data_IF_461946860971
#
_entry.id   IF_461946860971
#
_cell.length_a   1.000
_cell.length_b   1.000
_cell.length_c   1.000
_cell.angle_alpha   90.00
_cell.angle_beta   90.00
_cell.angle_gamma   90.00
#
_symmetry.space_group_name_H-M   'P 1'
#
loop_
_entity.id
_entity.type
_entity.pdbx_description
1 polymer ?
#
# COMPACT_ATOMS: atom_id res chain seq x y z
N UNK A 1 -2.81 19.91 0.04
CA UNK A 1 -3.56 18.64 -0.61
C UNK A 1 -3.13 17.50 0.17
N UNK A 2 -4.45 16.57 0.39
CA UNK A 2 -4.65 15.36 0.99
C UNK A 2 -3.33 14.20 0.29
N UNK A 3 -2.10 13.56 0.61
CA UNK A 3 -1.44 12.56 0.30
C UNK A 3 -1.49 11.55 1.11
N UNK A 4 -1.71 10.22 0.69
CA UNK A 4 -1.37 9.16 0.98
C UNK A 4 -0.74 8.37 0.32
N UNK A 5 0.49 7.69 1.57
CA UNK A 5 1.45 6.79 1.04
C UNK A 5 1.04 5.36 1.33
N UNK A 6 1.53 4.58 0.70
CA UNK A 6 1.43 3.29 0.41
C UNK A 6 2.99 2.55 0.62
N UNK A 7 2.88 1.68 1.66
CA UNK A 7 4.79 1.03 1.69
C UNK A 7 3.90 -0.62 2.59
N UNK A 8 5.14 -0.88 2.04
CA UNK A 8 5.34 -2.29 2.70
C UNK A 8 6.08 -2.48 4.09
N UNK A 9 7.18 -1.11 4.06
CA UNK A 9 8.00 -0.39 5.32
C UNK A 9 8.00 0.83 5.54
N UNK A 10 7.45 0.82 6.75
CA UNK A 10 7.63 2.16 7.50
C UNK A 10 8.38 2.38 8.85
N UNK A 11 9.31 3.26 8.99
CA UNK A 11 10.38 3.34 10.24
C UNK A 11 9.19 4.42 11.33
N UNK A 12 8.68 4.31 12.66
CA UNK A 12 9.94 2.68 13.09
C UNK A 12 9.14 1.47 13.01
N UNK A 13 7.90 1.47 12.44
CA UNK A 13 7.17 0.69 13.16
C UNK A 13 7.82 -0.79 12.15
N UNK A 14 8.51 -0.77 11.18
CA UNK A 14 9.02 -1.97 10.38
C UNK A 14 9.92 -1.37 9.47
N UNK A 15 10.90 -2.06 9.48
CA UNK A 15 11.94 -1.95 8.72
C UNK A 15 13.22 -3.42 8.42
N UNK A 16 13.73 -3.03 6.96
CA UNK A 16 14.67 -3.94 6.96
C UNK A 16 15.51 -3.66 5.42
N UNK A 17 15.10 -2.87 5.10
CA UNK A 17 15.69 -1.60 3.86
C UNK A 17 15.43 0.43 4.27
N UNK A 18 16.30 0.56 3.04
CA UNK A 18 16.46 2.36 2.79
C UNK A 18 14.68 2.77 2.50
N UNK A 19 13.93 2.41 2.34
CA UNK A 19 11.93 2.20 2.04
C UNK A 19 12.03 2.24 3.01
N UNK A 20 11.89 2.40 4.43
CA UNK A 20 11.18 2.47 5.64
C UNK A 20 12.22 3.94 6.10
N UNK A 21 12.93 4.13 5.99
CA UNK A 21 13.51 4.96 6.52
C UNK A 21 12.97 6.76 4.96
N UNK A 22 13.14 6.74 3.92
CA UNK A 22 12.17 7.15 3.18
C UNK A 22 10.58 7.26 3.47
N UNK A 23 9.90 6.31 3.78
CA UNK A 23 9.13 6.94 4.39
C UNK A 23 8.40 7.07 6.07
N UNK A 24 9.89 7.56 6.52
CA UNK A 24 10.18 8.06 7.77
C UNK A 24 9.58 10.08 7.15
N UNK A 25 10.82 10.20 6.96
CA UNK A 25 11.39 11.62 6.12
C UNK A 25 10.44 12.15 5.09
N UNK A 26 10.41 11.14 4.32
CA UNK A 26 9.46 11.99 3.05
C UNK A 26 7.85 12.43 3.97
N UNK A 27 7.33 11.87 4.24
CA UNK A 27 5.88 12.10 4.39
C UNK A 27 5.93 13.17 5.79
N UNK A 28 7.01 13.19 6.56
CA UNK A 28 7.23 14.28 7.61
C UNK A 28 7.42 15.19 7.02
N UNK A 29 8.24 15.78 5.69
CA UNK A 29 8.64 16.78 5.15
C UNK A 29 7.23 17.09 4.19
N UNK A 30 6.67 16.71 3.93
CA UNK A 30 5.32 17.05 2.90
C UNK A 30 4.03 17.30 3.89
N UNK A 31 4.17 16.88 5.35
CA UNK A 31 3.36 17.80 6.42
C UNK A 31 4.36 18.82 6.74
N UNK A 32 5.27 18.94 6.78
CA UNK A 32 5.81 20.53 7.04
C UNK A 32 5.64 21.65 6.13
N UNK A 33 5.66 21.11 5.02
CA UNK A 33 4.98 22.03 3.55
C UNK A 33 3.23 22.49 3.94
N UNK A 34 2.37 21.62 4.97
CA UNK A 34 1.32 22.37 4.99
C UNK A 34 0.50 21.18 4.21
N UNK A 35 0.55 20.19 3.52
CA UNK A 35 -0.13 18.73 3.31
C UNK A 35 -0.58 17.93 4.62
N UNK A 36 -2.08 17.64 4.36
CA UNK A 36 -2.44 16.72 5.00
C UNK A 36 -1.94 15.25 4.52
N UNK A 37 -1.35 14.10 5.68
CA UNK A 37 -0.52 13.30 5.29
C UNK A 37 -1.30 11.95 6.10
N UNK A 38 -1.07 10.79 5.53
CA UNK A 38 -1.36 9.83 6.15
C UNK A 38 -0.72 8.83 5.30
N UNK A 39 -0.59 7.39 6.15
CA UNK A 39 -0.11 6.29 5.90
C UNK A 39 -0.73 5.24 6.04
N UNK A 40 -0.51 4.06 4.70
CA UNK A 40 -0.84 3.06 5.34
C UNK A 40 0.47 1.46 4.71
N UNK A 41 0.16 0.80 5.90
CA UNK A 41 0.56 -0.35 5.71
C UNK A 41 0.00 -1.09 6.34
N UNK A 42 0.81 -2.77 5.92
CA UNK A 42 0.26 -3.78 6.60
C UNK A 42 0.28 -4.20 8.06
N UNK A 43 -0.28 -4.40 8.72
CA UNK A 43 0.32 -4.79 10.49
C UNK A 43 0.84 -5.72 10.50
N UNK A 44 1.46 -6.19 10.59
CA UNK A 44 2.71 -7.40 10.88
C UNK A 44 2.73 -7.54 12.57
N UNK A 45 3.26 -8.64 12.89
CA UNK A 45 3.73 -9.37 14.16
C UNK A 45 4.96 -8.35 14.79
N UNK A 46 5.82 -7.65 13.97
CA UNK A 46 6.97 -7.17 13.87
C UNK A 46 7.03 -5.96 14.45
N UNK A 47 5.58 -5.55 14.55
CA UNK A 47 5.51 -3.98 15.05
C UNK A 47 5.84 -4.01 16.95
N UNK A 48 6.41 -3.09 16.93
CA UNK A 48 6.69 -2.97 18.44
C UNK A 48 5.47 -3.05 19.11
N UNK A 49 5.59 -3.67 20.47
CA UNK A 49 4.01 -3.70 20.93
C UNK A 49 3.81 -2.28 22.09
N UNK A 50 4.80 -1.13 22.32
CA UNK A 50 4.64 0.09 22.42
C UNK A 50 3.50 1.32 21.33
N UNK A 51 3.81 0.96 20.05
CA UNK A 51 2.83 1.19 19.35
C UNK A 51 1.74 0.46 19.21
N UNK A 52 1.62 -0.96 19.46
CA UNK A 52 0.20 -1.69 18.88
C UNK A 52 -0.52 -1.59 19.97
N UNK A 53 -0.49 -1.21 21.63
CA UNK A 53 -1.08 -0.80 22.37
C UNK A 53 -1.82 0.30 22.47
N UNK A 54 -1.55 1.15 22.21
CA UNK A 54 -1.73 2.79 21.27
C UNK A 54 -2.63 3.01 20.26
N UNK A 55 -3.11 1.45 19.39
CA UNK A 55 -3.85 1.56 18.15
C UNK A 55 -5.45 1.61 18.35
N UNK A 56 -6.26 2.05 17.38
CA UNK A 56 -7.41 2.24 17.39
C UNK A 56 -8.58 1.56 16.55
N UNK A 57 -9.26 1.22 16.51
CA UNK A 57 -9.95 0.07 15.38
C UNK A 57 -10.48 1.92 15.21
N UNK A 58 -10.69 1.29 13.61
CA UNK A 58 -11.60 2.13 12.79
C UNK A 58 -12.53 1.42 11.46
N UNK A 59 -12.43 0.65 11.32
CA UNK A 59 -13.27 -0.03 9.90
C UNK A 59 -13.33 -1.67 10.06
N UNK A 60 -13.71 -2.02 9.77
CA UNK A 60 -13.81 -3.37 9.10
C UNK A 60 -14.33 -3.63 7.79
N UNK A 61 -13.90 -4.35 6.81
CA UNK A 61 -14.11 -5.24 5.40
C UNK A 61 -13.73 -6.85 5.52
N UNK A 62 -15.15 -7.32 4.79
CA UNK A 62 -14.70 -8.76 4.29
C UNK A 62 -14.47 -8.69 2.74
N UNK A 63 -13.47 -9.88 2.66
CA UNK A 63 -12.48 -10.15 1.52
C UNK A 63 -12.69 -11.12 0.97
N UNK A 64 -12.93 -11.79 0.14
CA UNK A 64 -12.38 -13.65 -0.57
C UNK A 64 -12.52 -14.64 0.99
N UNK A 65 -14.27 -14.17 2.02
CA UNK A 65 -13.98 -15.08 3.22
C UNK A 65 -13.27 -14.94 4.11
N UNK A 66 -12.17 -13.50 4.12
CA UNK A 66 -11.56 -13.17 4.55
C UNK A 66 -11.96 -11.98 5.66
N UNK A 67 -12.09 -11.42 6.85
CA UNK A 67 -12.11 -10.52 7.84
C UNK A 67 -11.04 -9.51 7.91
N UNK A 68 -11.17 -8.01 7.28
CA UNK A 68 -9.38 -7.65 7.38
C UNK A 68 -10.22 -6.08 8.33
N UNK A 69 -9.43 -5.81 9.42
CA UNK A 69 -9.28 -4.66 9.82
C UNK A 69 -8.75 -3.50 9.54
N UNK A 70 -9.17 -2.54 9.30
CA UNK A 70 -8.40 -0.87 9.10
C UNK A 70 -8.36 -0.30 10.62
N UNK A 71 -6.96 -0.89 11.62
CA UNK A 71 -6.52 0.41 13.19
C UNK A 71 -5.91 1.69 12.17
N UNK A 72 -5.51 2.32 13.26
CA UNK A 72 -4.81 3.49 13.40
C UNK A 72 -3.83 3.95 14.69
N UNK A 73 -2.73 4.49 14.12
CA UNK A 73 -2.50 4.66 14.79
C UNK A 73 -2.44 6.11 15.52
N UNK A 74 -3.13 7.37 16.67
CA UNK A 74 -3.56 8.46 16.39
C UNK A 74 -1.76 9.05 16.56
N UNK A 75 -1.68 10.14 16.13
CA UNK A 75 -0.36 11.04 15.94
C UNK A 75 -0.96 12.68 15.25
N UNK A 76 -0.79 13.89 16.27
CA UNK A 76 -1.23 14.59 15.70
C UNK A 76 -0.58 15.36 14.34
N UNK A 77 0.22 15.10 13.76
CA UNK A 77 0.65 15.51 12.61
C UNK A 77 0.85 14.35 11.17
N UNK A 78 0.87 12.99 11.42
CA UNK A 78 0.62 12.27 10.24
C UNK A 78 -0.56 10.78 10.89
N UNK A 79 -1.05 11.00 10.42
CA UNK A 79 -2.17 9.12 10.36
C UNK A 79 -1.53 7.92 9.91
N UNK A 80 -1.08 7.35 10.87
CA UNK A 80 -0.91 6.25 10.77
C UNK A 80 -1.90 5.06 10.44
N UNK A 81 -2.05 4.55 9.13
CA UNK A 81 -3.14 3.54 9.39
C UNK A 81 -2.65 1.87 9.08
N UNK A 82 -3.22 0.69 9.55
CA UNK A 82 -2.50 -0.42 9.27
C UNK A 82 -3.48 -1.40 9.19
N UNK A 83 -3.38 -2.00 7.59
CA UNK A 83 -4.32 -3.83 7.39
C UNK A 83 -3.83 -4.78 8.62
N UNK A 84 -5.13 -4.66 9.16
CA UNK A 84 -5.19 -6.04 9.72
C UNK A 84 -5.35 -7.42 9.22
N UNK A 85 -4.93 -8.27 9.04
CA UNK A 85 -5.43 -9.65 8.96
C UNK A 85 -4.37 -10.70 9.32
N UNK A 86 -4.61 -11.70 10.22
CA UNK A 86 -3.84 -12.64 11.29
C UNK A 86 -3.27 -13.94 9.70
N UNK A 87 -4.02 -13.81 8.87
CA UNK A 87 -4.04 -14.74 7.39
C UNK A 87 -2.51 -14.57 6.66
N UNK A 88 -2.63 -12.97 6.61
CA UNK A 88 -2.05 -12.49 5.43
C UNK A 88 -0.63 -11.01 6.35
N UNK A 89 -1.05 -10.70 7.54
CA UNK A 89 0.27 -10.14 8.14
C UNK A 89 0.95 -10.50 8.99
N UNK A 90 0.23 -10.94 9.98
CA UNK A 90 0.52 -11.41 11.01
C UNK A 90 0.81 -12.63 11.64
N UNK A 91 2.81 -12.82 10.48
CA UNK A 91 3.30 -14.01 10.20
C UNK A 91 4.49 -13.86 10.94
N UNK A 92 5.43 -14.61 11.18
CA UNK A 92 6.63 -14.84 11.69
C UNK A 92 7.28 -14.08 10.83
N UNK A 93 7.47 -14.15 9.66
CA UNK A 93 8.62 -12.96 8.89
C UNK A 93 7.50 -12.73 8.01
N UNK A 94 8.14 -11.49 6.86
CA UNK A 94 7.26 -10.34 6.35
C UNK A 94 7.71 -10.78 4.78
N UNK A 95 8.49 -11.16 4.13
CA UNK A 95 8.50 -11.15 2.89
C UNK A 95 9.23 -12.82 2.93
N UNK A 96 8.85 -13.61 1.70
CA UNK A 96 9.16 -15.10 1.18
C UNK A 96 8.35 -15.70 1.08
N UNK A 97 7.04 -15.45 1.41
CA UNK A 97 5.58 -16.47 1.51
C UNK A 97 5.67 -17.13 0.53
N UNK A 98 4.99 -17.92 -0.22
CA UNK A 98 4.44 -18.69 -1.69
C UNK A 98 2.90 -17.50 -2.30
N UNK A 99 2.47 -17.05 -1.10
CA UNK A 99 0.85 -16.47 -1.63
C UNK A 99 1.64 -14.63 -1.22
N UNK A 100 2.59 -14.33 -1.30
CA UNK A 100 3.35 -13.07 -1.12
C UNK A 100 2.32 -12.12 -2.09
N UNK A 101 2.25 -12.61 -3.64
CA UNK A 101 1.65 -12.08 -4.54
C UNK A 101 0.12 -11.70 -4.34
N UNK A 102 -0.68 -12.67 -3.57
CA UNK A 102 -1.79 -12.59 -3.08
C UNK A 102 -1.68 -11.36 -1.89
N UNK A 103 -0.75 -11.87 -1.22
CA UNK A 103 -1.11 -10.96 0.17
C UNK A 103 -0.87 -9.02 -0.19
N UNK A 104 0.17 -8.97 -0.87
CA UNK A 104 0.00 -7.37 -1.58
C UNK A 104 -0.96 -6.78 -2.32
N UNK A 105 -1.17 -7.70 -3.09
CA UNK A 105 -2.36 -7.56 -4.13
C UNK A 105 -4.05 -6.93 -3.36
N UNK A 106 -4.04 -7.97 -2.19
CA UNK A 106 -5.01 -7.97 -1.09
C UNK A 106 -4.46 -6.47 -0.56
N UNK A 107 -3.63 -6.33 -0.25
CA UNK A 107 -3.18 -4.89 0.34
C UNK A 107 -3.56 -3.56 -0.05
N UNK A 108 -3.60 -3.73 -1.87
CA UNK A 108 -3.47 -2.37 -2.41
C UNK A 108 -5.11 -2.47 -2.45
N UNK A 109 -5.71 -3.60 -2.81
CA UNK A 109 -6.85 -3.57 -3.18
C UNK A 109 -8.24 -2.60 -2.06
N UNK A 110 -8.02 -3.78 -0.88
CA UNK A 110 -8.35 -3.12 0.88
C UNK A 110 -7.88 -1.78 0.81
N UNK A 111 -6.80 -1.20 0.61
CA UNK A 111 -6.63 0.00 0.52
C UNK A 111 -7.86 1.35 -0.19
N UNK A 112 -8.03 0.87 -1.11
CA UNK A 112 -8.79 1.30 -1.50
C UNK A 112 -10.14 1.54 -1.14
N UNK A 113 -10.68 0.13 -1.13
CA UNK A 113 -11.80 -0.09 -0.62
C UNK A 113 -12.01 0.87 1.40
N UNK A 114 -10.97 0.53 1.49
CA UNK A 114 -11.05 1.46 3.22
C UNK A 114 -10.78 2.80 2.92
N UNK A 115 -9.98 3.29 2.14
CA UNK A 115 -10.14 4.60 1.51
C UNK A 115 -11.39 5.51 1.78
N UNK A 116 -12.36 4.87 0.98
CA UNK A 116 -13.68 4.84 0.36
C UNK A 116 -14.33 4.46 1.70
N UNK A 117 -14.54 3.42 2.39
CA UNK A 117 -14.95 3.05 3.75
C UNK A 117 -15.34 4.40 4.70
N UNK A 118 -13.85 5.08 5.18
CA UNK A 118 -13.62 6.03 6.15
C UNK A 118 -13.79 7.34 5.07
N UNK A 119 -14.53 7.35 4.06
CA UNK A 119 -14.58 8.96 3.24
C UNK A 119 -13.45 9.18 3.37
N UNK A 120 -12.27 8.89 3.04
CA UNK A 120 -10.60 9.59 3.03
C UNK A 120 -10.41 9.74 1.46
N UNK A 121 -10.73 11.33 0.66
CA UNK A 121 -10.55 11.10 -0.53
C UNK A 121 -9.22 12.27 -0.75
N UNK A 122 -7.96 10.79 -1.11
CA UNK A 122 -6.75 11.71 -1.49
C UNK A 122 -7.19 12.37 -2.63
N UNK A 123 -5.96 13.55 -2.51
CA UNK A 123 -5.26 13.58 -3.98
C UNK A 123 -4.50 13.14 -5.01
N UNK A 124 -3.56 12.54 -3.97
CA UNK A 124 -2.37 11.99 -4.49
C UNK A 124 -2.60 10.53 -3.67
N UNK A 125 -2.17 9.33 -4.21
CA UNK A 125 -1.35 7.90 -3.72
C UNK A 125 -0.41 7.81 -4.11
N UNK A 126 0.52 7.90 -3.21
CA UNK A 126 1.62 7.95 -3.54
C UNK A 126 2.43 6.41 -3.24
N UNK A 127 2.37 5.49 -3.96
CA UNK A 127 2.69 4.04 -4.05
C UNK A 127 4.19 3.53 -4.12
N UNK A 128 4.89 3.03 -3.42
CA UNK A 128 6.31 2.69 -3.09
C UNK A 128 6.72 0.95 -3.36
N UNK A 129 7.66 1.05 -4.42
CA UNK A 129 7.93 -0.55 -4.02
C UNK A 129 6.77 -1.29 -5.38
N UNK A 130 7.49 -2.43 -6.04
CA UNK A 130 6.16 -4.00 -6.34
C UNK A 130 5.42 -4.08 -5.53
N UNK A 131 5.45 -4.12 -3.88
CA UNK A 131 4.21 -4.42 -3.28
C UNK A 131 2.99 -3.37 -3.26
N UNK A 132 3.37 -2.59 -3.57
CA UNK A 132 2.18 -1.37 -4.11
C UNK A 132 1.79 -1.05 -5.35
N UNK A 133 2.64 -2.23 -6.33
CA UNK A 133 2.36 -1.36 -7.69
C UNK A 133 1.32 -2.00 -8.47
N UNK A 134 0.58 -3.10 -7.75
CA UNK A 134 -1.34 -3.39 -8.37
C UNK A 134 -2.34 -1.98 -7.57
N UNK A 135 -1.89 -1.47 -7.00
CA UNK A 135 -2.59 -0.34 -6.66
C UNK A 135 -3.06 0.41 -7.84
N UNK A 136 -2.02 1.28 -8.83
CA UNK A 136 -2.44 1.94 -9.83
C UNK A 136 -3.24 1.35 -10.51
N UNK A 137 -2.94 -0.03 -11.25
CA UNK A 137 -3.91 -1.05 -11.98
C UNK A 137 -5.05 -1.10 -11.69
N UNK A 138 -5.62 -1.24 -10.27
CA UNK A 138 -6.87 -1.47 -9.63
C UNK A 138 -7.60 -0.26 -10.09
N UNK A 139 -7.43 1.02 -9.40
CA UNK A 139 -7.10 2.27 -9.70
C UNK A 139 -7.86 2.34 -11.21
N UNK A 140 -7.63 2.35 -12.49
CA UNK A 140 -7.76 2.23 -13.58
C UNK A 140 -8.35 1.15 -14.23
N UNK A 141 -8.75 0.33 -13.32
CA UNK A 141 -9.27 -1.09 -14.00
C UNK A 141 -10.82 -1.32 -13.27
N UNK A 142 -10.86 -1.58 -12.34
CA UNK A 142 -11.94 -2.42 -11.75
C UNK A 142 -12.85 -0.91 -10.63
N UNK A 143 -12.01 -0.03 -10.63
CA UNK A 143 -12.74 1.32 -9.81
C UNK A 143 -12.36 2.61 -10.89
N UNK A 144 -11.87 2.43 -12.13
CA UNK A 144 -11.93 3.69 -13.06
C UNK A 144 -13.62 4.04 -13.10
N UNK A 145 -14.35 3.97 -13.15
CA UNK A 145 -16.07 4.20 -13.24
C UNK A 145 -16.24 4.47 -11.57
N UNK A 146 -16.06 4.34 -10.38
CA UNK A 146 -16.20 4.63 -9.51
C UNK A 146 -15.99 6.31 -9.10
N UNK A 147 -17.23 7.38 -9.03
CA UNK A 147 -16.73 8.39 -8.91
C UNK A 147 -15.90 9.06 -7.60
N UNK A 148 -16.17 8.31 -6.56
CA UNK A 148 -15.22 8.33 -5.15
C UNK A 148 -13.77 8.96 -5.50
N UNK A 149 -12.73 7.96 -6.81
CA UNK A 149 -11.89 7.61 -7.29
C UNK A 149 -11.16 8.86 -8.17
N UNK A 150 -12.19 9.34 -8.78
CA UNK A 150 -11.90 10.05 -9.92
C UNK A 150 -10.79 11.10 -10.08
N UNK A 151 -10.87 11.84 -9.24
CA UNK A 151 -9.76 12.74 -9.02
C UNK A 151 -8.28 12.64 -8.43
N UNK A 152 -8.46 11.64 -8.27
CA UNK A 152 -7.23 10.64 -7.10
C UNK A 152 -6.04 10.49 -8.21
N UNK A 153 -4.90 10.61 -7.93
CA UNK A 153 -3.91 10.92 -9.03
C UNK A 153 -2.64 10.10 -8.15
N UNK A 154 -1.99 9.19 -9.04
CA UNK A 154 -0.63 7.68 -8.60
C UNK A 154 0.62 8.38 -8.47
N UNK A 155 1.23 8.41 -8.06
CA UNK A 155 2.74 8.89 -7.74
C UNK A 155 3.17 7.16 -7.65
N UNK A 156 4.16 6.69 -8.48
CA UNK A 156 4.94 5.45 -8.16
C UNK A 156 5.92 5.39 -8.21
N UNK A 157 7.02 4.98 -6.92
CA UNK A 157 8.25 5.32 -6.17
C UNK A 157 9.10 4.18 -6.76
N UNK A 158 10.07 3.90 -7.62
CA UNK A 158 10.61 2.26 -7.06
C UNK A 158 12.05 2.78 -6.36
N UNK A 159 12.06 2.16 -5.08
CA UNK A 159 13.38 2.35 -4.53
C UNK A 159 14.71 0.99 -4.96
N UNK A 160 13.59 -0.09 -5.07
CA UNK A 160 14.67 -1.27 -5.86
C UNK A 160 13.86 -2.40 -6.85
N UNK A 161 14.81 -2.02 -7.84
CA UNK A 161 14.50 -2.65 -9.16
C UNK A 161 14.69 -3.95 -9.32
N UNK A 162 15.81 -4.35 -8.20
CA UNK A 162 15.88 -6.23 -8.65
C UNK A 162 14.48 -6.88 -7.86
N UNK A 163 13.68 -6.48 -6.80
CA UNK A 163 12.43 -6.89 -6.68
C UNK A 163 11.26 -6.66 -7.52
N UNK A 164 10.99 -7.76 -8.18
CA UNK A 164 9.93 -7.05 -9.37
C UNK A 164 8.49 -7.30 -9.47
N UNK A 165 8.12 -8.27 -7.76
CA UNK A 165 6.81 -8.77 -7.51
C UNK A 165 6.19 -9.64 -8.09
N UNK A 166 6.69 -10.51 -8.68
CA UNK A 166 6.18 -11.50 -9.37
C UNK A 166 5.02 -12.28 -9.16
N UNK A 167 3.89 -12.59 -9.98
CA UNK A 167 2.38 -12.93 -9.87
C UNK A 167 2.15 -14.09 -10.53
N UNK A 168 1.49 -14.51 -10.03
CA UNK A 168 0.50 -15.59 -10.75
C UNK A 168 -0.52 -15.26 -11.49
N UNK A 169 -0.68 -15.82 -13.02
CA UNK A 169 -1.92 -15.60 -13.75
C UNK A 169 -2.84 -16.17 -12.10
N UNK A 170 -3.18 -17.42 -12.00
CA UNK A 170 -4.07 -17.99 -10.82
C UNK A 170 -4.27 -16.95 -9.59
N UNK A 171 -3.21 -16.53 -8.92
CA UNK A 171 -3.43 -15.74 -7.86
C UNK A 171 -4.44 -14.55 -8.11
N UNK A 172 -4.16 -13.87 -9.19
CA UNK A 172 -5.55 -12.75 -9.64
C UNK A 172 -6.80 -13.08 -9.97
N UNK A 173 -6.64 -14.19 -10.53
CA UNK A 173 -8.30 -15.18 -11.19
C UNK A 173 -8.65 -15.11 -10.14
N UNK A 174 -7.89 -15.78 -8.49
CA UNK A 174 -8.63 -15.87 -7.16
C UNK A 174 -9.56 -15.08 -6.89
N UNK A 175 -8.25 -13.31 -7.04
CA UNK A 175 -8.65 -12.27 -6.44
C UNK A 175 -10.13 -11.67 -7.58
N UNK A 176 -10.66 -12.28 -8.29
CA UNK A 176 -11.50 -12.02 -9.42
C UNK A 176 -11.08 -10.97 -10.53
N UNK A 177 -9.95 -11.26 -10.65
CA UNK A 177 -9.19 -9.92 -11.81
C UNK A 177 -9.32 -10.90 -13.12
N UNK A 178 -9.16 -10.29 -14.55
CA UNK A 178 -8.88 -11.14 -15.62
C UNK A 178 -7.34 -10.11 -16.11
N UNK A 179 -6.70 -11.25 -16.35
CA UNK A 179 -5.78 -10.85 -16.84
C UNK A 179 -5.30 -11.74 -18.15
N UNK A 180 -4.72 -11.07 -19.54
CA UNK A 180 -4.42 -11.85 -20.66
C UNK A 180 -3.30 -12.09 -20.58
N UNK A 181 -2.05 -12.15 -19.72
CA UNK A 181 -0.61 -12.76 -19.68
C UNK A 181 -0.74 -13.89 -18.74
N UNK A 182 0.39 -14.65 -18.82
CA UNK A 182 0.29 -15.82 -18.09
C UNK A 182 0.68 -15.81 -16.56
N UNK A 183 1.49 -14.57 -16.22
CA UNK A 183 2.10 -13.92 -14.85
C UNK A 183 1.90 -12.53 -14.72
N UNK A 184 2.24 -11.89 -13.96
CA UNK A 184 2.28 -10.75 -13.75
C UNK A 184 3.65 -9.97 -12.89
N UNK A 185 3.88 -8.71 -13.25
CA UNK A 185 4.82 -8.23 -12.80
C UNK A 185 4.54 -7.18 -11.89
N UNK A 186 4.60 -7.13 -10.41
CA UNK A 186 3.65 -5.75 -10.10
C UNK A 186 4.27 -4.78 -10.18
N UNK A 187 5.48 -3.98 -10.04
CA UNK A 187 6.59 -3.24 -10.31
C UNK A 187 6.19 -2.68 -11.90
N UNK A 188 5.96 -3.86 -13.01
CA UNK A 188 5.50 -3.24 -14.04
C UNK A 188 3.94 -2.27 -14.17
N UNK A 189 3.18 -3.18 -13.53
CA UNK A 189 2.19 -2.86 -12.95
C UNK A 189 1.90 -1.59 -12.75
N UNK A 190 2.73 -0.90 -11.52
CA UNK A 190 2.71 0.39 -11.26
C UNK A 190 3.40 1.75 -12.03
N UNK A 191 4.35 0.52 -12.90
CA UNK A 191 4.91 1.93 -13.62
C UNK A 191 4.00 2.03 -14.78
N UNK A 192 3.38 0.87 -15.66
CA UNK A 192 2.28 1.10 -16.51
C UNK A 192 1.40 2.18 -16.39
N UNK A 193 0.71 1.95 -15.02
CA UNK A 193 -0.56 2.12 -14.33
C UNK A 193 -0.63 4.20 -13.45
N UNK A 194 0.78 3.98 -13.15
CA UNK A 194 0.53 5.45 -12.44
C UNK A 194 0.58 6.79 -13.20
N UNK A 195 0.12 7.63 -12.51
CA UNK A 195 0.25 9.26 -13.52
C UNK A 195 1.58 9.74 -13.81
N UNK A 196 2.31 9.24 -12.44
CA UNK A 196 3.27 9.71 -12.34
C UNK A 196 4.44 8.38 -12.04
N UNK A 197 5.67 8.28 -12.39
CA UNK A 197 6.95 7.58 -11.96
C UNK A 197 8.15 8.30 -11.16
N UNK A 198 8.56 7.59 -10.09
CA UNK A 198 9.86 8.26 -9.49
C UNK A 198 10.89 6.95 -8.96
N UNK A 199 12.10 7.55 -9.19
CA UNK A 199 12.89 6.56 -8.72
C UNK A 199 13.90 7.80 -7.26
N UNK A 200 14.69 6.98 -6.92
CA UNK A 200 15.51 7.59 -5.55
C UNK A 200 16.60 8.32 -6.02
N UNK A 201 17.62 8.20 -7.38
CA UNK A 201 17.97 9.21 -7.65
C UNK A 201 18.36 9.26 -9.20
N UNK A 202 18.92 10.26 -9.40
CA UNK A 202 19.18 10.54 -10.99
C UNK A 202 20.02 9.82 -11.50
N UNK A 203 21.04 9.43 -10.89
CA UNK A 203 22.00 8.10 -11.35
C UNK A 203 21.07 6.19 -11.35
N UNK A 204 19.52 6.40 -10.70
CA UNK A 204 18.65 5.63 -10.75
C UNK A 204 17.82 5.51 -11.83
N UNK A 205 17.47 7.12 -11.91
CA UNK A 205 16.43 6.90 -13.38
C UNK A 205 17.29 7.14 -14.71
#
# INVERSE_FOLDING_TARGET
MKIVYLASEVFPFFKTGGLADVMQALPKKMQELGHEVSIIMPKYSQIPLKYLEKIEFVATLESHGEVFNLVRLPDDKINYYFIENSNYYERDYVYGHIDQDVQYAMFCELTLRFLKEINLKADILHCNDWQTGPLPYFLKTRYAQDEFYSEMKTIFTIHNLMYQGKASKRSFERMGYSVDKGYLNFLELGMEHANMVTTVSKTYA
#
